data_IF_098215928647
#
_entry.id   IF_098215928647
#
_cell.length_a   1.000
_cell.length_b   1.000
_cell.length_c   1.000
_cell.angle_alpha   90.00
_cell.angle_beta   90.00
_cell.angle_gamma   90.00
#
_symmetry.space_group_name_H-M   'P 1'
#
loop_
_entity.id
_entity.type
_entity.pdbx_description
1 polymer ?
#
# COMPACT_ATOMS: atom_id res chain seq x y z
N UNK A 1 14.24 -22.48 3.27
CA UNK A 1 12.77 -23.23 3.30
C UNK A 1 11.90 -22.00 2.49
N UNK A 2 12.23 -22.49 0.48
CA UNK A 2 11.30 -21.37 -0.08
C UNK A 2 9.91 -21.66 -0.10
N UNK A 3 8.75 -21.51 -0.09
CA UNK A 3 7.45 -21.17 -0.09
C UNK A 3 6.99 -19.75 -1.03
N UNK A 4 6.81 -20.13 -2.25
CA UNK A 4 5.69 -18.97 -2.95
C UNK A 4 4.97 -19.52 -2.49
N UNK A 5 3.67 -18.17 -1.62
CA UNK A 5 2.68 -17.96 -1.51
C UNK A 5 1.89 -17.65 -2.60
N UNK A 6 0.19 -17.62 -3.31
CA UNK A 6 -0.35 -16.83 -4.32
C UNK A 6 -1.62 -17.16 -3.22
N UNK A 7 -2.17 -16.13 -3.73
CA UNK A 7 -3.31 -16.19 -3.14
C UNK A 7 -4.51 -15.02 -4.46
N UNK A 8 -5.02 -15.63 -5.50
CA UNK A 8 -6.08 -15.26 -6.48
C UNK A 8 -7.22 -15.16 -6.42
N UNK A 9 -8.23 -13.75 -5.94
CA UNK A 9 -9.81 -14.00 -5.99
C UNK A 9 -10.26 -15.06 -6.86
N UNK A 10 -10.95 -15.95 -5.97
CA UNK A 10 -11.87 -17.42 -6.58
C UNK A 10 -13.00 -16.64 -8.07
N UNK A 11 -13.49 -15.23 -7.97
CA UNK A 11 -14.03 -15.12 -8.91
C UNK A 11 -13.59 -13.88 -9.53
N UNK A 12 -13.25 -13.26 -10.39
CA UNK A 12 -13.22 -12.13 -11.36
C UNK A 12 -14.57 -12.31 -12.51
N UNK A 13 -14.60 -10.44 -12.36
CA UNK A 13 -15.92 -10.31 -13.15
C UNK A 13 -15.16 -9.39 -14.33
N UNK A 14 -15.59 -9.45 -15.55
CA UNK A 14 -15.04 -8.77 -16.82
C UNK A 14 -15.97 -8.05 -17.35
N UNK A 15 -16.02 -7.08 -18.06
CA UNK A 15 -16.82 -6.00 -18.92
C UNK A 15 -16.69 -6.76 -20.53
N UNK A 16 -17.54 -7.21 -21.32
CA UNK A 16 -17.48 -7.57 -22.50
C UNK A 16 -16.52 -6.54 -23.25
N UNK A 17 -15.97 -6.52 -24.47
CA UNK A 17 -15.41 -5.85 -24.87
C UNK A 17 -14.25 -4.85 -24.58
N UNK A 18 -14.07 -4.89 -23.24
CA UNK A 18 -13.41 -4.42 -22.55
C UNK A 18 -12.06 -5.26 -22.39
N UNK A 19 -10.40 -4.50 -22.63
CA UNK A 19 -8.95 -5.50 -22.10
C UNK A 19 -8.83 -5.63 -20.28
N UNK A 20 -8.89 -7.34 -19.83
CA UNK A 20 -8.79 -7.10 -18.40
C UNK A 20 -7.53 -7.32 -18.09
N UNK A 21 -7.36 -6.90 -17.01
CA UNK A 21 -5.75 -7.17 -17.04
C UNK A 21 -6.08 -8.04 -15.43
N UNK A 22 -5.46 -9.05 -15.69
CA UNK A 22 -5.63 -9.97 -13.97
C UNK A 22 -4.69 -10.21 -13.83
N UNK A 23 -4.07 -9.76 -12.50
CA UNK A 23 -2.39 -9.84 -12.02
C UNK A 23 -2.53 -11.54 -11.37
N UNK A 24 -1.80 -12.37 -11.10
CA UNK A 24 -1.83 -13.19 -10.38
C UNK A 24 -0.40 -12.99 -9.11
N UNK A 25 -1.38 -12.69 -7.78
CA UNK A 25 -0.76 -12.43 -7.10
C UNK A 25 0.51 -13.60 -6.52
N UNK A 26 2.10 -13.78 -6.93
CA UNK A 26 2.89 -14.34 -6.92
C UNK A 26 3.99 -13.60 -5.50
N UNK A 27 4.31 -14.12 -4.80
CA UNK A 27 5.33 -13.18 -4.12
C UNK A 27 6.73 -14.12 -3.67
N UNK A 28 7.57 -14.03 -4.38
CA UNK A 28 8.68 -14.40 -3.80
C UNK A 28 9.75 -13.00 -2.79
N UNK A 29 9.91 -13.62 -1.51
CA UNK A 29 9.90 -12.69 -0.08
C UNK A 29 11.75 -12.83 -0.30
N UNK A 30 12.52 -13.65 -0.19
CA UNK A 30 13.91 -13.34 -0.78
C UNK A 30 14.10 -12.66 -1.92
N UNK A 31 13.50 -12.38 -2.76
CA UNK A 31 14.03 -11.79 -4.33
C UNK A 31 15.02 -12.34 -4.71
N UNK A 32 15.48 -13.49 -4.24
CA UNK A 32 16.48 -14.55 -4.97
C UNK A 32 16.03 -14.65 -5.87
N UNK A 33 14.37 -15.73 -6.15
CA UNK A 33 13.92 -16.53 -6.52
C UNK A 33 13.66 -16.15 -7.73
N UNK A 34 13.34 -16.95 -9.03
CA UNK A 34 12.76 -16.58 -10.46
C UNK A 34 11.44 -16.96 -10.35
N UNK A 35 10.01 -16.52 -9.98
CA UNK A 35 9.12 -16.96 -10.13
C UNK A 35 8.22 -16.59 -11.55
N UNK A 36 7.56 -17.42 -11.88
CA UNK A 36 7.19 -17.60 -13.38
C UNK A 36 5.41 -18.36 -13.23
N UNK A 37 4.61 -17.56 -14.32
CA UNK A 37 3.52 -18.46 -14.60
C UNK A 37 3.25 -19.00 -15.71
N UNK A 38 2.85 -19.87 -15.79
CA UNK A 38 1.85 -20.61 -16.59
C UNK A 38 1.13 -21.19 -17.15
N UNK A 39 0.45 -21.85 -18.44
CA UNK A 39 -0.86 -22.40 -18.16
C UNK A 39 -0.73 -23.62 -17.86
N UNK A 40 -1.61 -23.93 -16.60
CA UNK A 40 -2.01 -25.50 -16.36
C UNK A 40 -1.74 -26.44 -17.62
N UNK A 41 -1.24 -28.27 -17.33
CA UNK A 41 -1.29 -28.56 -19.24
C UNK A 41 -2.18 -29.74 -18.28
N UNK A 42 -2.24 -30.65 -18.78
CA UNK A 42 -2.93 -32.22 -18.95
C UNK A 42 -1.62 -33.06 -18.91
N UNK A 43 -0.39 -32.60 -19.07
CA UNK A 43 0.52 -33.78 -19.38
C UNK A 43 2.04 -32.44 -18.53
N UNK A 44 1.38 -32.34 -17.76
CA UNK A 44 2.58 -31.13 -17.02
C UNK A 44 3.71 -32.01 -15.61
N UNK A 45 4.51 -31.56 -15.66
CA UNK A 45 5.35 -32.81 -14.70
C UNK A 45 4.80 -33.50 -13.48
N UNK A 46 3.79 -33.03 -12.82
CA UNK A 46 3.12 -32.99 -11.74
C UNK A 46 1.98 -34.10 -12.65
N UNK A 47 1.48 -34.16 -13.61
CA UNK A 47 0.55 -34.93 -14.43
C UNK A 47 -0.61 -34.26 -15.13
N UNK A 48 -1.94 -34.26 -14.77
CA UNK A 48 -2.91 -33.40 -15.38
C UNK A 48 -2.94 -32.77 -13.95
N UNK A 49 -2.54 -31.25 -14.53
CA UNK A 49 -2.67 -30.52 -13.75
C UNK A 49 -4.57 -29.30 -13.67
N UNK A 50 -5.01 -29.83 -15.20
CA UNK A 50 -5.92 -28.77 -15.62
C UNK A 50 -7.13 -29.73 -15.69
N UNK A 51 -7.02 -30.77 -15.29
CA UNK A 51 -8.12 -31.55 -15.64
C UNK A 51 -8.76 -31.37 -17.32
N UNK A 52 -9.66 -31.25 -17.66
CA UNK A 52 -10.64 -31.14 -18.79
C UNK A 52 -10.80 -29.78 -18.87
N UNK A 53 -10.11 -28.59 -18.52
CA UNK A 53 -10.32 -26.90 -18.53
C UNK A 53 -8.68 -26.24 -19.15
N UNK A 54 -8.03 -26.84 -19.47
CA UNK A 54 -6.56 -26.76 -20.12
C UNK A 54 -7.08 -25.29 -20.98
N UNK A 55 -6.43 -24.48 -20.95
CA UNK A 55 -6.51 -22.98 -21.93
C UNK A 55 -7.76 -22.54 -21.93
N UNK A 56 -9.11 -22.95 -20.97
CA UNK A 56 -10.25 -22.27 -21.26
C UNK A 56 -10.31 -21.17 -21.35
N UNK A 57 -9.64 -20.21 -22.03
CA UNK A 57 -9.87 -18.74 -21.97
C UNK A 57 -9.31 -18.00 -23.39
N UNK A 58 -10.08 -18.17 -23.98
CA UNK A 58 -9.72 -18.20 -25.56
C UNK A 58 -8.68 -16.40 -26.01
N UNK A 59 -7.89 -16.80 -26.42
CA UNK A 59 -7.55 -15.46 -26.72
C UNK A 59 -6.53 -14.27 -25.95
N UNK A 60 -6.76 -15.38 -24.17
CA UNK A 60 -6.03 -14.68 -23.54
C UNK A 60 -4.55 -14.68 -23.78
N UNK A 61 -3.67 -13.65 -22.61
CA UNK A 61 -1.83 -13.52 -23.21
C UNK A 61 -1.94 -13.73 -21.61
N UNK A 62 -0.87 -14.75 -21.52
CA UNK A 62 -0.48 -14.84 -19.79
C UNK A 62 1.01 -14.56 -19.86
N UNK A 63 1.65 -13.48 -19.69
CA UNK A 63 2.84 -13.11 -19.03
C UNK A 63 3.49 -13.80 -18.06
N UNK A 64 4.71 -14.58 -18.56
CA UNK A 64 5.13 -15.60 -17.89
C UNK A 64 6.02 -15.12 -16.48
N UNK A 65 6.89 -14.04 -16.68
CA UNK A 65 7.36 -13.39 -15.75
C UNK A 65 6.75 -12.13 -14.81
N UNK A 66 5.91 -11.65 -15.59
CA UNK A 66 4.98 -10.87 -14.60
C UNK A 66 3.86 -11.40 -13.46
N UNK A 67 3.44 -12.74 -14.37
CA UNK A 67 2.26 -13.18 -13.90
C UNK A 67 1.07 -12.64 -14.13
N UNK A 68 0.77 -12.37 -15.64
CA UNK A 68 -0.43 -11.19 -15.34
C UNK A 68 -1.04 -11.78 -16.84
N UNK A 69 -2.62 -11.93 -16.56
CA UNK A 69 -3.35 -12.46 -17.52
C UNK A 69 -3.65 -11.15 -18.46
N UNK A 70 -3.56 -10.91 -19.93
CA UNK A 70 -4.00 -9.75 -20.36
C UNK A 70 -5.06 -9.91 -21.38
N UNK A 71 -6.50 -9.83 -21.57
CA UNK A 71 -7.49 -11.06 -21.89
C UNK A 71 -8.55 -9.23 -23.03
N UNK A 72 -8.52 -9.59 -24.18
CA UNK A 72 -10.36 -8.93 -24.36
C UNK A 72 -11.26 -9.48 -24.05
N UNK A 73 -11.93 -8.97 -23.36
CA UNK A 73 -13.35 -10.18 -22.69
C UNK A 73 -13.93 -10.34 -23.40
N UNK A 74 -14.41 -11.63 -24.22
CA UNK A 74 -15.61 -11.93 -25.10
C UNK A 74 -16.45 -12.67 -24.64
N UNK A 75 -18.00 -12.93 -24.18
CA UNK A 75 -18.36 -14.02 -24.47
C UNK A 75 -18.51 -15.47 -25.38
N UNK A 76 -18.46 -16.78 -24.91
CA UNK A 76 -18.63 -17.85 -25.24
C UNK A 76 -19.82 -17.95 -26.56
N UNK A 77 -19.43 -18.13 -27.56
CA UNK A 77 -20.18 -17.86 -29.08
C UNK A 77 -21.45 -19.08 -28.57
N UNK A 78 -21.36 -19.48 -27.75
CA UNK A 78 -22.38 -20.67 -26.86
C UNK A 78 -23.48 -20.01 -26.23
N UNK A 79 -23.07 -19.23 -25.77
CA UNK A 79 -23.53 -17.42 -24.87
C UNK A 79 -23.45 -16.48 -25.25
N UNK A 80 -23.60 -16.27 -26.47
CA UNK A 80 -24.24 -15.32 -27.26
C UNK A 80 -25.38 -14.78 -27.11
N UNK A 81 -26.53 -15.89 -26.76
CA UNK A 81 -27.56 -14.81 -26.58
C UNK A 81 -27.99 -14.85 -25.31
N UNK A 82 -26.99 -14.91 -24.57
CA UNK A 82 -27.26 -14.79 -22.43
C UNK A 82 -25.97 -13.43 -22.66
N UNK A 83 -26.56 -12.82 -21.42
CA UNK A 83 -25.96 -11.46 -21.02
C UNK A 83 -24.49 -11.86 -20.44
N UNK A 84 -24.16 -12.82 -20.12
CA UNK A 84 -23.39 -13.28 -19.35
C UNK A 84 -22.87 -14.68 -19.56
N UNK A 85 -21.40 -14.61 -19.45
CA UNK A 85 -20.36 -16.21 -19.99
C UNK A 85 -19.38 -16.51 -18.70
N UNK A 86 -19.24 -17.92 -18.80
CA UNK A 86 -18.59 -17.84 -17.31
C UNK A 86 -16.84 -18.72 -18.23
N UNK A 87 -16.08 -18.64 -17.42
CA UNK A 87 -14.66 -19.20 -18.14
C UNK A 87 -14.06 -19.98 -17.02
N UNK A 88 -13.35 -20.72 -16.82
CA UNK A 88 -12.59 -21.47 -15.90
C UNK A 88 -10.73 -21.74 -16.17
N UNK A 89 -10.32 -20.97 -15.44
CA UNK A 89 -8.98 -20.59 -15.58
C UNK A 89 -8.20 -21.68 -14.43
N UNK A 90 -7.42 -22.02 -14.78
CA UNK A 90 -5.87 -23.10 -14.40
C UNK A 90 -4.45 -22.77 -14.70
N UNK A 91 -4.08 -21.94 -13.70
CA UNK A 91 -2.44 -21.41 -13.85
C UNK A 91 -1.55 -22.40 -12.68
N UNK A 92 -0.58 -22.51 -13.30
CA UNK A 92 0.85 -22.72 -12.16
C UNK A 92 1.13 -21.82 -11.65
N UNK A 93 1.55 -21.25 -10.88
CA UNK A 93 2.70 -20.70 -10.01
C UNK A 93 3.96 -21.51 -9.83
N UNK A 94 4.76 -21.17 -10.27
CA UNK A 94 5.74 -21.99 -10.47
C UNK A 94 7.67 -21.10 -9.64
N UNK A 95 8.32 -21.45 -9.12
CA UNK A 95 9.41 -20.72 -8.22
C UNK A 95 10.57 -21.58 -8.65
N UNK A 96 11.53 -20.84 -9.11
CA UNK A 96 12.92 -21.09 -9.70
C UNK A 96 13.74 -20.60 -8.83
N UNK A 97 14.83 -21.43 -9.17
CA UNK A 97 16.59 -20.48 -8.12
C UNK A 97 17.10 -19.19 -9.23
N UNK A 98 17.00 -19.36 -9.92
CA UNK A 98 16.92 -18.27 -11.14
C UNK A 98 16.25 -18.37 -12.80
N UNK A 99 16.91 -17.59 -13.40
CA UNK A 99 16.02 -17.19 -14.67
C UNK A 99 17.06 -18.21 -15.95
N UNK A 100 17.79 -19.20 -15.56
CA UNK A 100 17.78 -20.64 -16.19
C UNK A 100 17.65 -21.83 -15.75
N UNK A 101 16.89 -21.44 -15.02
CA UNK A 101 16.39 -23.18 -14.28
C UNK A 101 15.08 -23.24 -14.78
N UNK A 102 15.17 -24.56 -15.47
CA UNK A 102 14.10 -25.37 -16.28
C UNK A 102 13.23 -26.20 -15.09
N UNK A 103 13.41 -26.47 -13.89
CA UNK A 103 13.11 -27.05 -13.23
C UNK A 103 12.44 -26.70 -11.60
N UNK A 104 11.49 -26.10 -11.41
CA UNK A 104 10.92 -25.37 -10.52
C UNK A 104 10.86 -26.24 -8.89
N UNK A 105 11.16 -25.27 -7.99
CA UNK A 105 11.72 -25.56 -6.61
C UNK A 105 10.28 -25.69 -6.26
N UNK A 106 9.22 -24.53 -6.17
CA UNK A 106 7.95 -25.35 -5.66
C UNK A 106 7.08 -24.70 -6.57
N UNK A 107 5.40 -25.66 -6.63
CA UNK A 107 4.68 -25.51 -8.07
C UNK A 107 3.12 -25.51 -7.19
N UNK A 108 2.76 -24.28 -7.17
CA UNK A 108 1.03 -24.12 -6.90
C UNK A 108 0.41 -24.01 -8.16
N UNK A 109 -0.76 -24.89 -8.05
CA UNK A 109 -1.75 -24.90 -8.87
C UNK A 109 -3.01 -24.15 -8.48
N UNK A 110 -3.28 -23.19 -9.36
CA UNK A 110 -4.62 -22.01 -9.07
C UNK A 110 -5.82 -21.99 -10.31
N UNK A 111 -6.65 -22.32 -9.40
CA UNK A 111 -7.87 -21.93 -10.31
C UNK A 111 -8.89 -20.85 -9.82
N UNK A 112 -9.77 -20.37 -10.82
CA UNK A 112 -10.45 -18.90 -10.61
C UNK A 112 -11.60 -18.97 -11.85
N UNK A 113 -12.68 -18.75 -11.49
CA UNK A 113 -13.49 -18.25 -12.62
C UNK A 113 -13.92 -16.82 -12.80
N UNK A 114 -13.55 -16.67 -14.12
CA UNK A 114 -13.86 -15.86 -14.64
C UNK A 114 -15.08 -15.21 -15.72
N UNK A 115 -15.95 -14.22 -15.03
CA UNK A 115 -17.11 -14.45 -15.37
C UNK A 115 -17.40 -13.08 -16.60
N UNK A 116 -17.85 -12.86 -17.39
CA UNK A 116 -17.76 -12.05 -18.67
C UNK A 116 -19.37 -11.56 -18.45
N UNK A 117 -19.69 -10.30 -18.88
CA UNK A 117 -21.18 -10.21 -18.76
C UNK A 117 -21.05 -8.47 -19.43
N UNK A 118 -22.35 -8.22 -20.20
CA UNK A 118 -22.40 -7.30 -21.10
C UNK A 118 -23.42 -6.87 -20.38
N UNK A 119 -22.56 -5.40 -19.61
CA UNK A 119 -23.82 -4.08 -19.32
C UNK A 119 -24.73 -3.19 -19.91
N UNK A 120 -25.90 -3.12 -19.57
CA UNK A 120 -26.78 -2.32 -20.20
C UNK A 120 -26.65 -0.94 -21.05
N UNK A 121 -27.26 -1.18 -22.07
CA UNK A 121 -27.02 -0.09 -22.77
C UNK A 121 -26.67 1.18 -22.53
N UNK A 122 -25.98 1.86 -22.33
CA UNK A 122 -26.13 3.64 -21.49
C UNK A 122 -25.72 3.57 -20.22
N UNK A 123 -25.15 2.19 -19.48
CA UNK A 123 -24.96 2.34 -18.10
C UNK A 123 -23.26 2.74 -17.92
N UNK A 124 -23.27 3.01 -16.72
CA UNK A 124 -21.90 3.36 -16.55
C UNK A 124 -21.16 2.25 -16.10
N UNK A 125 -19.97 1.85 -17.14
CA UNK A 125 -19.14 0.99 -16.47
C UNK A 125 -17.74 0.75 -16.31
N UNK A 126 -17.32 2.24 -15.66
CA UNK A 126 -16.37 2.32 -14.63
C UNK A 126 -16.57 1.54 -13.20
N UNK A 127 -15.38 0.58 -13.14
CA UNK A 127 -15.01 -0.42 -12.31
C UNK A 127 -15.04 0.17 -11.11
N UNK A 128 -15.57 -0.04 -9.82
CA UNK A 128 -14.92 0.17 -8.38
C UNK A 128 -13.28 0.03 -8.25
N UNK A 129 -12.89 0.80 -6.81
CA UNK A 129 -11.12 0.52 -7.36
C UNK A 129 -10.95 0.86 -5.97
N UNK A 130 -10.11 -0.20 -5.31
CA UNK A 130 -9.43 -0.18 -4.01
C UNK A 130 -8.77 1.12 -3.54
N UNK A 131 -8.76 2.67 -3.21
CA UNK A 131 -8.26 3.64 -3.21
C UNK A 131 -7.74 3.32 -1.20
N UNK A 132 -7.02 2.46 -0.99
CA UNK A 132 -7.32 2.14 0.50
C UNK A 132 -5.58 3.25 1.15
N UNK A 133 -5.90 3.00 2.20
CA UNK A 133 -4.86 3.93 3.42
C UNK A 133 -3.32 3.56 2.74
N UNK A 134 -3.24 2.13 2.33
CA UNK A 134 -1.89 1.96 1.78
C UNK A 134 -2.59 1.18 0.35
N UNK A 135 -1.41 1.69 -0.70
CA UNK A 135 -1.13 1.19 -2.36
C UNK A 135 -1.16 -0.33 -2.04
N UNK A 136 -1.41 -0.99 -3.42
CA UNK A 136 -1.37 -2.20 -3.82
C UNK A 136 0.38 -2.54 -3.69
N UNK A 137 0.33 -4.03 -3.21
CA UNK A 137 1.23 -4.58 -2.84
C UNK A 137 2.21 -3.97 -1.46
N UNK A 138 1.74 -2.97 -0.87
CA UNK A 138 2.34 -2.49 0.26
C UNK A 138 2.94 -3.93 1.32
N UNK A 139 3.93 -3.88 1.69
CA UNK A 139 4.60 -5.12 2.79
C UNK A 139 4.70 -3.95 4.04
N UNK A 140 3.89 -4.84 5.18
CA UNK A 140 3.55 -4.61 6.77
C UNK A 140 3.94 -5.43 7.05
N UNK A 141 4.76 -5.53 8.36
CA UNK A 141 5.13 -6.04 9.20
C UNK A 141 4.27 -5.75 10.60
N UNK A 142 4.27 -6.84 11.09
CA UNK A 142 3.64 -7.07 12.58
C UNK A 142 3.85 -7.81 13.57
N UNK A 143 3.79 -7.64 14.61
CA UNK A 143 3.90 -9.00 16.00
C UNK A 143 2.80 -9.97 16.02
N UNK A 144 3.46 -11.08 15.94
CA UNK A 144 2.98 -11.97 17.08
C UNK A 144 2.59 -11.71 18.23
N UNK A 145 0.93 -12.29 18.54
CA UNK A 145 0.21 -11.53 19.54
C UNK A 145 0.07 -10.66 20.01
N UNK A 146 0.08 -9.88 18.91
CA UNK A 146 -0.27 -8.42 18.77
C UNK A 146 -1.10 -8.02 17.78
N UNK A 147 -2.74 -7.47 18.09
CA UNK A 147 -3.43 -6.99 17.35
C UNK A 147 -3.27 -5.72 16.53
N UNK A 148 -3.43 -6.36 15.46
CA UNK A 148 -3.24 -5.67 14.11
C UNK A 148 -4.53 -5.13 13.69
N UNK A 149 -4.97 -3.74 13.23
CA UNK A 149 -5.73 -3.23 12.67
C UNK A 149 -5.76 -2.55 11.33
N UNK A 150 -6.23 -2.74 10.17
CA UNK A 150 -5.95 -2.48 8.76
C UNK A 150 -7.16 -1.70 8.31
N UNK A 151 -7.30 -0.52 7.25
CA UNK A 151 -8.53 -0.39 6.71
C UNK A 151 -8.21 -0.79 5.16
N UNK A 152 -8.84 -0.93 4.61
CA UNK A 152 -9.66 -0.98 2.63
C UNK A 152 -10.23 -0.44 3.25
N UNK A 153 -10.05 0.94 2.10
CA UNK A 153 -11.18 1.89 1.37
C UNK A 153 -11.58 1.78 -0.21
N UNK A 154 -12.42 1.80 -0.16
CA UNK A 154 -12.86 1.59 -2.48
C UNK A 154 -13.74 2.90 -2.81
N UNK A 155 -13.46 3.24 -3.50
CA UNK A 155 -14.58 3.97 -4.12
C UNK A 155 -15.09 3.77 -5.40
N UNK A 156 -15.87 4.51 -5.65
CA UNK A 156 -17.45 3.73 -7.28
C UNK A 156 -17.39 5.49 -7.69
N UNK A 157 -16.99 5.21 -8.91
CA UNK A 157 -16.79 6.86 -9.87
C UNK A 157 -18.53 6.88 -10.65
N UNK A 158 -19.23 5.76 -10.82
CA UNK A 158 -20.79 6.05 -11.21
C UNK A 158 -21.66 6.59 -9.81
N UNK A 159 -21.97 7.62 -10.75
CA UNK A 159 -23.31 8.58 -10.06
C UNK A 159 -24.53 7.91 -9.46
N UNK A 160 -24.24 7.70 -8.10
CA UNK A 160 -25.30 6.67 -7.32
C UNK A 160 -24.94 5.69 -6.80
N UNK A 161 -24.04 5.06 -7.67
CA UNK A 161 -23.35 4.03 -7.35
C UNK A 161 -23.28 2.99 -5.68
N UNK A 162 -23.25 2.27 -4.92
CA UNK A 162 -22.18 1.27 -3.96
C UNK A 162 -21.82 0.55 -3.91
N UNK A 163 -20.46 0.58 -3.25
CA UNK A 163 -20.14 -1.05 -3.04
C UNK A 163 -20.91 -1.79 -2.14
N UNK A 164 -21.42 -3.19 -3.28
CA UNK A 164 -22.51 -3.85 -2.34
C UNK A 164 -20.71 -4.96 -1.39
N UNK A 165 -20.20 -5.34 -1.79
CA UNK A 165 -19.27 -6.50 -0.97
C UNK A 165 -17.75 -5.77 -1.49
N UNK A 166 -16.62 -6.31 -0.51
CA UNK A 166 -15.35 -6.77 -0.83
C UNK A 166 -15.41 -8.14 -0.44
N UNK A 167 -15.01 -8.49 -1.37
CA UNK A 167 -14.37 -10.10 -1.48
C UNK A 167 -12.99 -9.84 -1.17
N UNK A 168 -12.44 -11.25 -0.45
CA UNK A 168 -11.50 -11.44 0.09
C UNK A 168 -10.91 -12.62 0.68
N UNK A 169 -9.42 -12.57 -0.20
CA UNK A 169 -8.21 -13.80 0.76
C UNK A 169 -7.69 -13.03 1.90
N UNK A 170 -7.54 -14.17 3.02
CA UNK A 170 -6.89 -13.59 4.23
C UNK A 170 -6.33 -14.63 4.99
N UNK A 171 -5.27 -14.13 5.41
CA UNK A 171 -4.63 -15.38 6.51
C UNK A 171 -5.88 -15.76 7.61
N UNK A 172 -5.16 -17.29 7.62
CA UNK A 172 -5.77 -17.79 9.12
C UNK A 172 -6.29 -16.91 10.61
N UNK A 173 -7.00 -16.78 10.61
CA UNK A 173 -7.66 -16.33 12.13
C UNK A 173 -8.22 -14.73 11.54
N UNK A 174 -7.59 -13.77 10.44
CA UNK A 174 -7.90 -12.74 9.82
C UNK A 174 -9.76 -12.20 9.64
N UNK A 175 -10.11 -11.75 10.60
CA UNK A 175 -11.39 -11.36 10.11
C UNK A 175 -11.59 -9.78 9.84
N UNK A 176 -13.31 -9.41 9.68
CA UNK A 176 -13.29 -8.36 9.25
C UNK A 176 -14.59 -7.83 8.85
N UNK A 177 -14.94 -6.93 9.67
CA UNK A 177 -16.08 -6.00 9.62
C UNK A 177 -17.00 -6.06 8.30
N UNK A 178 -18.30 -5.53 8.56
CA UNK A 178 -19.36 -5.36 7.67
C UNK A 178 -18.76 -3.83 6.35
N UNK A 179 -19.44 -4.11 5.42
CA UNK A 179 -18.55 -2.59 4.50
C UNK A 179 -19.37 -1.13 5.20
N UNK A 180 -18.89 -0.19 5.85
CA UNK A 180 -19.61 1.17 6.12
C UNK A 180 -19.58 2.17 5.04
N UNK A 181 -19.26 3.41 5.48
CA UNK A 181 -19.49 4.11 4.34
C UNK A 181 -18.43 5.32 4.94
N UNK A 182 -17.43 5.81 4.29
CA UNK A 182 -16.39 6.94 4.97
C UNK A 182 -17.17 8.15 5.22
N UNK A 183 -17.13 8.34 6.34
CA UNK A 183 -18.01 9.89 6.98
C UNK A 183 -17.25 10.88 5.89
N UNK A 184 -18.65 12.21 5.86
CA UNK A 184 -17.79 12.82 4.70
C UNK A 184 -18.22 12.52 3.16
N UNK A 185 -18.40 11.37 2.72
CA UNK A 185 -18.36 11.12 1.40
C UNK A 185 -19.48 9.89 1.02
N UNK A 186 -19.78 10.61 -0.27
CA UNK A 186 -21.31 10.05 -1.12
C UNK A 186 -20.57 8.94 -2.00
N UNK A 187 -19.31 8.50 -2.07
CA UNK A 187 -18.88 7.73 -2.99
C UNK A 187 -17.33 6.84 -2.98
N UNK A 188 -17.63 6.64 -1.28
CA UNK A 188 -16.42 5.80 -0.72
C UNK A 188 -17.12 5.09 0.35
N UNK A 189 -16.61 3.89 0.50
CA UNK A 189 -16.69 2.59 1.69
C UNK A 189 -15.41 2.23 2.25
N UNK A 190 -15.86 1.26 3.06
CA UNK A 190 -14.15 0.78 3.79
C UNK A 190 -14.84 -0.15 4.48
N UNK A 191 -13.87 -1.48 4.66
CA UNK A 191 -13.83 -2.07 5.77
C UNK A 191 -12.83 -2.65 6.69
N UNK A 192 -13.25 -2.75 8.03
CA UNK A 192 -11.82 -2.81 8.52
C UNK A 192 -11.55 -4.21 9.34
N UNK A 193 -10.18 -4.86 8.98
CA UNK A 193 -9.76 -6.42 8.54
C UNK A 193 -9.06 -5.98 10.20
N UNK A 194 -9.31 -7.30 11.28
CA UNK A 194 -8.92 -7.66 12.93
C UNK A 194 -7.64 -8.52 12.62
N UNK A 195 -6.57 -8.57 13.04
CA UNK A 195 -5.64 -10.16 12.73
C UNK A 195 -5.32 -9.67 14.38
N UNK A 196 -4.82 -11.04 14.97
CA UNK A 196 -3.85 -11.08 15.78
C UNK A 196 -2.76 -12.76 15.31
N UNK A 197 -1.76 -12.54 14.70
CA UNK A 197 -0.94 -13.33 14.41
C UNK A 197 -0.12 -14.16 15.35
N UNK A 198 -0.65 -15.45 15.27
CA UNK A 198 0.13 -16.78 16.45
C UNK A 198 1.81 -16.36 16.03
N UNK A 199 2.42 -17.19 16.92
CA UNK A 199 3.95 -17.82 16.44
C UNK A 199 3.80 -18.51 15.24
N UNK A 200 2.92 -19.29 14.99
CA UNK A 200 2.96 -20.20 13.92
C UNK A 200 2.84 -19.74 12.39
N UNK A 201 2.32 -17.93 12.53
CA UNK A 201 2.35 -17.42 10.80
C UNK A 201 3.78 -16.47 10.77
N UNK A 202 4.47 -16.98 11.69
CA UNK A 202 5.63 -16.41 11.41
C UNK A 202 6.47 -16.26 10.16
N UNK A 203 7.10 -15.51 9.49
CA UNK A 203 7.11 -14.89 8.25
C UNK A 203 5.84 -14.59 7.09
N UNK A 204 6.06 -14.82 6.17
CA UNK A 204 5.45 -13.50 5.39
C UNK A 204 3.77 -14.32 4.89
N UNK A 205 2.66 -13.14 4.91
CA UNK A 205 1.36 -14.00 4.77
C UNK A 205 0.45 -12.70 4.01
N UNK A 206 -0.72 -12.69 2.76
CA UNK A 206 -0.51 -12.50 2.21
C UNK A 206 -2.27 -12.21 2.38
N UNK A 207 -2.61 -10.80 1.83
CA UNK A 207 -4.14 -10.24 1.94
C UNK A 207 -4.37 -9.59 0.78
N UNK A 208 -5.70 -10.28 0.13
CA UNK A 208 -6.49 -9.46 -1.52
C UNK A 208 -7.62 -9.40 -0.78
N UNK A 209 -7.64 -8.27 -1.81
CA UNK A 209 -9.37 -7.99 -1.67
C UNK A 209 -9.56 -7.14 -2.95
N UNK A 210 -10.74 -7.28 -3.62
CA UNK A 210 -11.38 -6.37 -4.53
C UNK A 210 -12.96 -5.94 -4.27
N UNK A 211 -13.32 -5.00 -4.31
CA UNK A 211 -14.87 -4.32 -4.32
C UNK A 211 -15.87 -4.63 -5.43
N UNK A 212 -16.99 -5.17 -5.36
CA UNK A 212 -17.65 -5.33 -6.12
C UNK A 212 -19.03 -4.20 -5.97
N UNK A 213 -19.66 -3.51 -6.55
CA UNK A 213 -20.28 -2.53 -6.63
C UNK A 213 -21.81 -3.34 -6.83
N UNK A 214 -22.94 -2.32 -6.76
CA UNK A 214 -24.40 -2.88 -6.94
C UNK A 214 -24.62 -3.24 -8.26
N UNK A 215 -24.10 -2.81 -9.56
CA UNK A 215 -24.03 -3.10 -10.93
C UNK A 215 -23.16 -4.69 -10.79
N UNK A 216 -22.66 -5.30 -9.77
CA UNK A 216 -21.75 -6.59 -10.19
C UNK A 216 -20.09 -6.72 -10.57
N UNK A 217 -19.74 -4.88 -10.75
CA UNK A 217 -19.00 -4.18 -11.59
C UNK A 217 -17.85 -4.70 -10.10
N UNK A 218 -16.93 -5.65 -10.54
CA UNK A 218 -15.67 -5.74 -9.70
C UNK A 218 -14.42 -5.32 -9.91
N UNK A 219 -13.64 -4.27 -8.90
CA UNK A 219 -12.67 -3.46 -9.37
C UNK A 219 -11.22 -4.02 -9.43
N UNK A 220 -10.24 -3.74 -10.01
CA UNK A 220 -8.66 -4.60 -9.65
C UNK A 220 -8.55 -4.84 -8.34
N UNK A 221 -7.90 -6.64 -8.11
CA UNK A 221 -7.56 -7.14 -7.10
C UNK A 221 -6.53 -5.74 -6.64
N UNK A 222 -6.45 -5.69 -5.05
CA UNK A 222 -5.69 -5.10 -4.43
C UNK A 222 -5.03 -6.34 -3.07
N UNK A 223 -3.24 -6.27 -3.27
CA UNK A 223 -2.93 -7.07 -2.38
C UNK A 223 -2.11 -6.47 -1.51
N UNK A 224 -2.05 -6.93 -0.25
CA UNK A 224 -0.68 -6.37 0.94
C UNK A 224 -0.54 -7.61 1.74
N UNK A 225 0.97 -7.90 1.66
CA UNK A 225 1.61 -8.59 2.57
C UNK A 225 1.85 -8.21 3.67
N UNK A 226 1.49 -9.32 4.76
CA UNK A 226 2.17 -9.04 6.08
C UNK A 226 3.55 -10.30 6.39
N UNK A 227 4.44 -9.64 7.26
CA UNK A 227 5.15 -10.01 7.45
C UNK A 227 5.27 -10.33 8.79
N UNK A 228 4.98 -11.21 9.79
CA UNK A 228 4.69 -11.58 10.84
C UNK A 228 6.07 -11.85 11.54
N UNK A 229 6.60 -11.26 12.56
CA UNK A 229 7.58 -11.33 13.71
C UNK A 229 8.87 -10.25 12.84
N UNK A 230 8.55 -9.54 12.04
CA UNK A 230 9.26 -8.56 11.30
C UNK A 230 8.75 -7.23 11.53
N UNK A 231 9.21 -5.85 12.35
CA UNK A 231 8.60 -5.16 12.13
C UNK A 231 9.27 -3.89 11.15
N UNK A 232 7.97 -3.00 10.87
CA UNK A 232 8.92 -1.84 9.92
C UNK A 232 10.13 -0.71 10.74
N UNK A 233 10.82 -0.04 10.17
CA UNK A 233 11.67 1.09 10.83
C UNK A 233 10.34 1.77 10.99
N UNK A 234 9.70 2.19 12.07
CA UNK A 234 9.07 3.10 12.54
C UNK A 234 9.99 4.67 12.91
N UNK A 235 9.48 5.42 12.36
CA UNK A 235 9.63 6.82 12.39
C UNK A 235 9.44 7.72 13.83
N UNK A 236 10.52 8.03 13.99
CA UNK A 236 10.36 8.07 15.63
C UNK A 236 10.09 9.50 15.55
N UNK A 237 9.13 9.86 16.49
CA UNK A 237 8.49 10.95 17.08
C UNK A 237 9.34 12.11 17.38
N UNK A 238 9.28 13.43 16.97
CA UNK A 238 10.49 14.69 17.57
C UNK A 238 10.49 14.66 18.92
N UNK A 239 10.91 14.40 19.37
CA UNK A 239 11.30 14.50 21.26
C UNK A 239 12.20 15.54 21.45
N UNK A 240 12.87 15.98 22.84
CA UNK A 240 13.20 16.99 23.16
C UNK A 240 14.71 15.55 23.82
N UNK A 241 15.06 14.25 23.16
CA UNK A 241 15.98 13.95 22.73
C UNK A 241 16.82 14.14 21.29
N UNK A 242 17.40 15.06 21.72
CA UNK A 242 17.75 15.66 20.49
C UNK A 242 18.08 14.73 19.31
N UNK A 243 17.74 15.11 18.33
CA UNK A 243 18.12 14.38 16.61
C UNK A 243 16.99 13.62 16.58
N UNK A 244 15.97 13.13 16.84
CA UNK A 244 14.89 12.44 16.55
C UNK A 244 14.16 12.70 15.49
N UNK A 245 14.42 14.64 15.08
CA UNK A 245 13.64 14.88 13.41
C UNK A 245 14.76 15.93 13.51
N UNK A 246 15.39 17.08 12.88
CA UNK A 246 16.18 17.96 12.53
C UNK A 246 15.81 18.60 11.01
N UNK A 247 15.10 19.99 11.18
CA UNK A 247 15.38 20.99 12.32
C UNK A 247 13.95 20.63 13.20
N UNK A 248 13.96 21.60 13.75
CA UNK A 248 12.57 21.53 15.21
C UNK A 248 12.66 23.17 14.99
N UNK A 249 11.17 23.63 15.57
CA UNK A 249 11.13 24.86 15.82
C UNK A 249 11.35 25.92 14.66
N UNK A 250 11.80 26.93 15.00
CA UNK A 250 12.11 27.59 14.14
C UNK A 250 13.76 27.71 13.19
N UNK A 251 13.52 27.74 11.83
CA UNK A 251 14.21 27.37 10.48
C UNK A 251 13.77 28.74 9.45
N UNK A 252 15.67 28.53 9.02
CA UNK A 252 15.38 29.74 8.17
C UNK A 252 15.43 29.43 7.22
N UNK A 253 14.74 30.53 6.12
CA UNK A 253 14.43 29.98 4.59
C UNK A 253 15.32 29.59 3.58
N UNK A 254 16.54 29.67 4.02
CA UNK A 254 17.85 28.85 3.46
C UNK A 254 17.94 27.28 4.03
N UNK A 255 17.05 26.91 4.74
CA UNK A 255 17.65 25.64 5.07
C UNK A 255 17.32 24.41 4.48
N UNK A 256 17.51 23.53 4.35
CA UNK A 256 17.54 22.63 3.00
C UNK A 256 18.03 20.98 3.23
N UNK A 257 18.63 20.94 4.64
CA UNK A 257 18.75 19.63 4.63
C UNK A 257 17.89 18.91 6.07
N UNK A 258 16.97 18.03 6.32
CA UNK A 258 16.09 17.58 7.36
C UNK A 258 16.02 16.45 7.14
N UNK A 259 16.37 15.94 8.43
CA UNK A 259 16.64 14.33 8.76
C UNK A 259 15.40 13.86 9.88
N UNK A 260 15.11 12.63 10.09
CA UNK A 260 14.19 11.70 10.77
C UNK A 260 14.92 10.54 11.36
N UNK A 261 14.80 10.13 12.44
CA UNK A 261 15.37 8.88 12.62
C UNK A 261 14.49 8.03 13.15
N UNK A 262 14.66 6.50 12.88
CA UNK A 262 13.45 5.35 13.11
C UNK A 262 14.27 4.55 14.35
N UNK A 263 13.16 3.72 14.49
CA UNK A 263 13.76 2.89 15.55
C UNK A 263 14.58 1.25 15.41
N UNK A 264 14.52 1.62 13.40
CA UNK A 264 15.92 0.42 13.15
C UNK A 264 16.48 1.27 11.79
N UNK A 265 17.44 0.22 11.48
CA UNK A 265 17.74 0.81 9.90
C UNK A 265 16.60 0.80 8.50
N UNK A 266 17.07 2.03 8.33
CA UNK A 266 16.35 2.48 7.00
C UNK A 266 16.77 2.25 6.05
N UNK A 267 15.94 1.77 4.83
CA UNK A 267 16.23 1.49 3.39
C UNK A 267 15.74 2.29 2.05
N UNK A 268 15.92 2.48 1.11
CA UNK A 268 15.13 3.20 0.19
C UNK A 268 13.90 2.54 -0.09
N UNK A 269 12.76 2.95 -0.34
CA UNK A 269 11.84 1.97 -0.76
C UNK A 269 11.55 1.82 -1.99
N UNK A 270 10.77 0.58 -2.65
CA UNK A 270 11.10 -0.02 -3.87
C UNK A 270 9.92 -0.09 -4.67
N UNK A 271 9.75 0.75 -4.21
CA UNK A 271 8.09 1.65 -5.27
C UNK A 271 8.20 2.77 -5.15
N UNK A 272 6.88 3.22 -5.91
CA UNK A 272 6.87 4.84 -6.26
C UNK A 272 5.46 5.11 -5.18
N UNK A 273 5.18 6.46 -4.88
CA UNK A 273 3.91 7.02 -4.20
C UNK A 273 4.27 6.82 -2.51
N UNK A 274 5.35 6.78 -2.74
CA UNK A 274 6.39 6.69 -1.25
C UNK A 274 6.88 8.52 -0.58
N UNK A 275 5.75 9.14 -0.79
CA UNK A 275 5.94 10.34 -0.75
C UNK A 275 6.49 11.25 0.71
N UNK A 276 7.54 11.86 0.95
CA UNK A 276 7.95 13.00 1.95
C UNK A 276 7.48 14.12 1.73
N UNK A 277 5.77 14.79 1.78
CA UNK A 277 5.56 16.38 1.75
C UNK A 277 5.39 17.54 2.45
N UNK A 278 5.87 18.21 2.05
CA UNK A 278 6.14 20.09 3.28
C UNK A 278 5.09 20.47 2.92
N UNK A 279 3.68 20.99 3.74
CA UNK A 279 2.93 21.57 3.52
C UNK A 279 2.64 23.34 4.32
N UNK A 280 2.64 23.92 3.74
CA UNK A 280 2.08 25.12 4.81
C UNK A 280 1.06 25.57 5.57
N UNK A 281 0.52 25.69 6.60
CA UNK A 281 -0.48 25.05 7.47
C UNK A 281 -1.75 26.46 7.49
N UNK A 282 -1.48 27.66 6.70
CA UNK A 282 -2.53 28.61 6.18
C UNK A 282 -2.95 27.71 4.71
N UNK A 283 -2.06 27.39 4.32
CA UNK A 283 -2.28 26.99 2.60
C UNK A 283 -2.20 25.10 2.41
N UNK A 284 -2.81 24.34 2.62
CA UNK A 284 -2.67 23.19 2.77
C UNK A 284 -3.02 22.27 1.63
N UNK A 285 -3.63 23.02 0.36
CA UNK A 285 -4.10 22.35 -0.57
C UNK A 285 -3.20 21.40 -1.57
N UNK A 286 -2.27 22.37 -1.82
CA UNK A 286 -0.88 21.91 -2.04
C UNK A 286 0.32 21.83 -1.24
N UNK A 287 1.58 20.66 -1.67
CA UNK A 287 2.36 20.62 -0.65
C UNK A 287 3.15 21.71 -1.40
N UNK A 288 4.02 22.74 -0.64
CA UNK A 288 5.13 23.30 -0.86
C UNK A 288 6.34 22.60 -1.54
N UNK A 289 6.68 21.49 -0.93
CA UNK A 289 7.59 20.52 -1.17
C UNK A 289 7.52 18.88 -1.35
N UNK A 290 7.50 18.31 -2.30
CA UNK A 290 7.25 17.17 -2.34
C UNK A 290 8.21 16.16 -3.08
N UNK A 291 8.90 14.98 -2.83
CA UNK A 291 9.63 13.96 -3.08
C UNK A 291 9.12 12.51 -2.86
N UNK A 292 9.29 11.91 -3.95
CA UNK A 292 8.65 10.58 -4.25
C UNK A 292 10.19 9.86 -3.40
N UNK A 293 10.29 9.10 -2.80
CA UNK A 293 11.49 8.99 -2.00
C UNK A 293 11.96 7.66 -2.35
N UNK A 294 11.42 6.81 -3.04
CA UNK A 294 11.55 5.98 -4.14
C UNK A 294 12.19 6.01 -4.94
N UNK A 295 12.76 6.86 -5.48
CA UNK A 295 13.06 7.19 -6.98
C UNK A 295 14.01 8.75 -6.65
N UNK A 296 13.72 9.46 -5.65
CA UNK A 296 14.27 10.74 -5.39
C UNK A 296 15.62 10.98 -4.73
N UNK A 297 16.55 11.38 -5.97
CA UNK A 297 17.77 11.63 -4.95
C UNK A 297 17.95 12.32 -3.78
N UNK A 298 16.82 13.17 -3.32
CA UNK A 298 16.77 14.04 -2.58
C UNK A 298 16.79 13.28 -1.54
N UNK A 299 15.71 12.17 -1.12
CA UNK A 299 15.87 11.16 0.06
C UNK A 299 16.93 10.29 0.11
N UNK A 300 17.75 10.02 0.86
CA UNK A 300 19.22 9.35 1.57
C UNK A 300 18.84 8.45 2.67
N UNK A 301 19.16 7.54 3.05
CA UNK A 301 18.96 6.43 3.65
C UNK A 301 20.35 5.95 4.68
N UNK A 302 20.50 6.33 5.77
CA UNK A 302 21.69 6.18 6.50
C UNK A 302 21.48 5.33 7.81
N UNK A 303 22.05 4.32 8.06
CA UNK A 303 21.69 3.96 9.32
C UNK A 303 20.09 3.86 9.80
N UNK A 304 19.69 4.51 10.78
CA UNK A 304 18.26 4.70 11.28
C UNK A 304 17.84 5.98 11.32
N UNK A 305 18.43 6.78 10.24
CA UNK A 305 18.48 8.04 9.98
C UNK A 305 17.99 8.15 7.98
N UNK A 306 16.62 8.83 7.92
CA UNK A 306 16.44 9.27 6.83
C UNK A 306 16.71 11.19 6.68
N UNK A 307 17.46 10.84 5.62
CA UNK A 307 17.78 12.55 5.23
C UNK A 307 16.87 12.64 4.29
N UNK A 308 16.60 14.10 4.09
CA UNK A 308 15.99 14.89 2.57
C UNK A 308 16.33 16.09 2.07
N UNK A 309 16.78 15.99 1.00
CA UNK A 309 16.91 17.59 0.53
C UNK A 309 15.80 18.52 -0.01
N UNK A 310 14.94 19.77 0.93
CA UNK A 310 14.32 20.58 0.38
C UNK A 310 14.62 21.46 -0.26
N UNK A 311 14.97 20.92 -1.74
CA UNK A 311 15.50 22.05 -2.71
C UNK A 311 14.29 22.84 -3.23
N UNK A 312 14.72 24.44 -3.60
CA UNK A 312 13.40 24.82 -4.63
C UNK A 312 12.15 25.10 -3.61
N UNK A 313 11.94 24.51 -2.01
CA UNK A 313 10.66 25.40 -1.27
C UNK A 313 10.84 26.90 -1.44
N UNK A 314 9.15 27.06 -1.29
CA UNK A 314 8.94 28.40 -1.63
C UNK A 314 8.61 28.80 -0.30
N UNK A 315 9.59 29.46 1.00
CA UNK A 315 8.98 29.60 2.09
C UNK A 315 8.51 31.15 2.15
N UNK A 316 7.45 31.13 3.04
CA UNK A 316 7.55 32.67 3.12
C UNK A 316 7.44 33.17 4.97
N UNK A 317 8.04 33.80 4.88
CA UNK A 317 8.65 34.45 6.07
C UNK A 317 7.59 33.86 7.22
N UNK A 318 7.92 34.16 8.58
CA UNK A 318 7.02 33.78 9.41
C UNK A 318 5.71 32.81 9.61
N UNK A 319 5.38 31.92 8.14
CA UNK A 319 4.71 31.00 8.45
C UNK A 319 5.01 29.78 8.83
N UNK A 320 3.91 29.10 9.36
CA UNK A 320 3.90 27.49 9.80
C UNK A 320 4.01 26.42 8.72
N UNK A 321 4.90 25.50 9.06
CA UNK A 321 4.81 24.37 7.92
C UNK A 321 5.18 23.29 9.08
N UNK A 322 4.46 22.07 8.25
CA UNK A 322 4.59 20.41 8.61
C UNK A 322 4.53 19.60 7.60
N UNK A 323 5.52 18.49 7.81
CA UNK A 323 5.73 17.81 7.18
C UNK A 323 4.88 16.22 7.12
N UNK A 324 4.46 15.61 6.42
CA UNK A 324 3.74 14.38 6.09
C UNK A 324 4.64 13.46 5.46
N UNK A 325 4.19 11.95 5.97
CA UNK A 325 5.00 10.83 5.04
C UNK A 325 3.92 9.91 4.76
N UNK A 326 3.90 9.47 3.47
CA UNK A 326 3.40 8.64 2.94
C UNK A 326 3.76 7.43 3.41
N UNK A 327 2.69 6.05 3.56
CA UNK A 327 2.89 4.80 3.98
C UNK A 327 4.07 4.31 3.34
N UNK A 328 5.18 3.82 3.57
CA UNK A 328 6.78 3.08 3.09
C UNK A 328 7.49 4.16 2.49
N UNK A 329 7.51 5.53 3.51
CA UNK A 329 8.48 6.78 3.58
C UNK A 329 9.53 6.41 3.64
N UNK A 330 10.14 5.44 4.72
CA UNK A 330 10.78 3.83 5.10
C UNK A 330 10.53 2.75 4.81
N UNK A 331 11.70 1.98 4.56
CA UNK A 331 11.54 0.44 4.78
C UNK A 331 12.59 -0.03 4.97
N UNK A 332 12.39 -1.76 5.92
CA UNK A 332 13.44 -2.51 6.05
C UNK A 332 13.96 -2.96 4.95
N UNK A 333 14.43 -4.22 5.05
CA UNK A 333 15.02 -4.81 4.21
C UNK A 333 15.73 -5.90 4.26
N UNK A 334 13.94 -6.91 5.26
CA UNK A 334 13.85 -8.17 5.61
C UNK A 334 12.57 -8.46 4.34
N UNK A 335 12.63 -10.00 4.02
CA UNK A 335 11.67 -10.42 3.35
C UNK A 335 11.09 -8.90 1.84
N UNK A 336 9.43 -8.67 2.04
CA UNK A 336 9.65 -7.95 0.99
C UNK A 336 9.72 -6.42 1.21
N UNK A 337 10.19 -5.93 2.35
CA UNK A 337 10.64 -4.96 2.71
C UNK A 337 9.34 -4.04 3.46
N UNK A 338 9.29 -4.46 5.16
CA UNK A 338 8.27 -3.83 5.61
C UNK A 338 8.02 -2.30 5.12
N UNK A 339 7.15 -1.82 5.24
CA UNK A 339 7.40 -0.39 4.69
C UNK A 339 6.60 0.61 6.55
N UNK A 340 7.01 1.53 6.93
CA UNK A 340 7.29 2.58 7.67
C UNK A 340 5.49 2.83 7.38
N UNK A 341 4.87 3.09 8.90
CA UNK A 341 3.63 3.08 8.74
C UNK A 341 3.82 5.17 8.34
N UNK A 342 2.57 5.46 7.88
CA UNK A 342 2.22 6.61 7.32
C UNK A 342 2.25 7.63 8.64
N UNK A 343 2.72 9.00 8.20
CA UNK A 343 2.67 10.05 9.64
C UNK A 343 1.33 11.00 8.55
N UNK A 344 0.39 11.14 9.25
CA UNK A 344 -0.75 12.18 8.67
C UNK A 344 -0.98 12.84 9.82
N UNK A 345 -0.85 13.23 10.84
CA UNK A 345 -0.96 13.79 11.84
C UNK A 345 0.05 15.19 11.81
N UNK A 346 -0.74 16.49 10.97
CA UNK A 346 0.11 17.58 10.83
C UNK A 346 0.62 18.05 12.36
N UNK A 347 0.75 17.78 13.65
CA UNK A 347 1.01 18.10 14.70
C UNK A 347 2.41 17.54 15.18
N UNK A 348 2.83 15.86 14.31
CA UNK A 348 3.97 15.10 14.45
C UNK A 348 4.86 16.07 14.13
N UNK A 349 5.16 17.11 13.00
CA UNK A 349 6.48 17.46 12.51
C UNK A 349 6.05 18.91 12.26
N UNK A 350 6.00 19.45 13.26
CA UNK A 350 5.65 21.19 12.56
C UNK A 350 6.79 22.74 12.91
N UNK A 351 7.31 23.07 11.93
CA UNK A 351 8.26 23.97 11.94
C UNK A 351 7.95 25.38 11.68
N UNK A 352 8.64 26.77 12.01
CA UNK A 352 8.47 28.14 11.25
C UNK A 352 9.08 28.26 10.48
N UNK A 353 9.00 29.21 9.87
CA UNK A 353 10.24 30.03 8.87
C UNK A 353 10.45 31.61 9.79
N UNK A 354 12.08 31.60 10.25
CA UNK A 354 11.96 32.42 10.98
C UNK A 354 11.83 33.85 10.13
N UNK A 355 11.04 35.16 10.83
CA UNK A 355 10.75 36.00 10.54
C UNK A 355 12.09 37.56 10.60
N UNK A 356 12.79 38.17 9.82
CA UNK A 356 13.28 39.03 9.97
C UNK A 356 12.73 40.20 10.38
N UNK A 357 11.49 40.37 9.29
CA UNK A 357 10.94 41.81 9.94
C UNK A 357 10.29 41.41 11.70
N UNK A 358 10.00 40.47 12.30
CA UNK A 358 9.58 40.27 13.73
C UNK A 358 10.56 41.09 14.83
N UNK A 359 10.40 42.26 14.86
CA UNK A 359 11.16 42.73 16.43
C UNK A 359 10.78 42.14 17.43
N UNK A 360 11.53 41.75 17.97
CA UNK A 360 11.39 40.68 19.32
C UNK A 360 11.14 41.69 20.64
N UNK A 361 9.72 42.11 20.52
CA UNK A 361 9.60 43.02 21.47
C UNK A 361 9.27 42.29 22.82
N UNK A 362 10.21 41.91 23.73
CA UNK A 362 10.26 40.98 24.90
C UNK A 362 10.25 42.40 25.85
N UNK A 363 9.18 42.38 25.79
CA UNK A 363 8.61 43.35 27.29
C UNK A 363 9.06 42.62 28.55
N UNK A 364 10.37 43.22 28.64
CA UNK A 364 10.53 42.26 30.28
C UNK A 364 10.01 43.23 30.98
N UNK A 365 8.74 42.80 31.77
CA UNK A 365 8.09 42.94 33.23
C UNK A 365 9.03 42.50 33.88
N UNK A 366 10.10 43.28 34.70
CA UNK A 366 10.81 42.71 35.61
C UNK A 366 9.80 43.14 36.42
N UNK A 367 9.52 42.31 37.27
CA UNK A 367 8.93 42.14 38.88
C UNK A 367 10.12 42.25 40.00
N UNK A 368 9.90 43.60 40.59
CA UNK A 368 10.72 43.72 41.54
C UNK A 368 11.06 42.51 42.31
N UNK A 369 12.27 42.04 43.42
CA UNK A 369 11.92 40.93 43.77
C UNK A 369 11.66 41.49 45.00
N UNK A 370 10.32 41.01 46.02
CA UNK A 370 9.79 41.56 47.65
C UNK A 370 11.38 41.21 47.97
N UNK A 371 11.89 41.80 49.04
CA UNK A 371 12.51 41.57 49.88
C UNK A 371 11.33 40.44 51.37
N UNK A 372 12.37 39.91 51.40
CA UNK A 372 11.86 38.47 52.15
C UNK A 372 12.97 38.44 53.72
N UNK A 373 12.10 38.87 54.38
CA UNK A 373 12.88 39.44 55.76
C UNK A 373 12.93 37.65 56.51
N UNK A 374 14.75 37.85 56.55
CA UNK A 374 15.13 36.90 57.47
C UNK A 374 14.64 36.42 59.01
N UNK A 375 13.55 36.30 59.45
CA UNK A 375 13.32 35.67 60.94
C UNK A 375 13.80 34.34 61.37
N UNK A 376 14.78 34.75 61.96
CA UNK A 376 15.21 33.61 63.45
C UNK A 376 14.73 33.65 64.33
N UNK A 377 14.35 31.79 64.63
CA UNK A 377 14.28 31.13 65.42
C UNK A 377 13.88 29.76 65.37
#
# INVERSE_FOLDING_TARGET
HYFSVTGSLPLIRVIEGQTAIIQIPAADWDRTDDIRCRWADSSGPAGDECGDICNNLPGANLSSSECTITWNAVRRSVDAHLTTSTYVVAIMVEDFVNSASTTPMSSVPLQMLIYTYQPASGACSVIPAIIGDRPNRACIGVLPGVQHVERIVAAVYCTGDNIDEFITISPLYMTKTAKARVTGTTNQWYITLTWTPTTDQIGPQVFCAAPIDQKKLTGSQYCISFVVGYLPPNLITPTLVQGSASPLGTVFANHSLFSIQATGDVYRPSRNGTYIQIFNKANSSCAEWQADCGYSSDCIYSGQTVLFYVRNANWTYGANYYILFSSGAASGNIFCNPESDPITDTSFWNFNIWDPGVSSTTTTTTTPPTTGTVTTR
#
